data_IF_261246393440
#
_entry.id   IF_261246393440
#
_cell.length_a   1.000
_cell.length_b   1.000
_cell.length_c   1.000
_cell.angle_alpha   90.00
_cell.angle_beta   90.00
_cell.angle_gamma   90.00
#
_symmetry.space_group_name_H-M   'P 1'
#
loop_
_entity.id
_entity.type
_entity.pdbx_description
1 polymer ?
#
# COMPACT_ATOMS: atom_id res chain seq x y z
N UNK A 1 -11.51 -14.03 -5.66
CA UNK A 1 -12.46 -13.69 -4.33
C UNK A 1 -11.77 -14.09 -3.17
N UNK A 2 -10.90 -13.85 -2.29
CA UNK A 2 -10.53 -14.06 -0.95
C UNK A 2 -10.54 -13.08 0.07
N UNK A 3 -11.68 -13.20 1.10
CA UNK A 3 -11.67 -12.13 2.07
C UNK A 3 -10.79 -12.17 2.96
N UNK A 4 -9.74 -11.06 3.58
CA UNK A 4 -8.89 -10.92 4.88
C UNK A 4 -9.84 -10.12 6.32
N UNK A 5 -10.02 -11.08 6.80
CA UNK A 5 -10.10 -10.70 8.32
C UNK A 5 -9.24 -11.77 9.05
N UNK A 6 -8.30 -11.12 9.85
CA UNK A 6 -8.21 -11.03 11.15
C UNK A 6 -7.29 -10.94 12.41
N UNK A 7 -7.31 -10.17 13.29
CA UNK A 7 -6.43 -9.22 14.10
C UNK A 7 -5.09 -9.94 14.38
N UNK A 8 -4.36 -9.68 14.33
CA UNK A 8 -2.78 -9.90 14.52
C UNK A 8 -2.03 -11.36 13.69
N UNK A 9 -1.48 -10.45 12.94
CA UNK A 9 -0.84 -11.31 11.85
C UNK A 9 0.21 -10.71 10.76
N UNK A 10 1.16 -10.05 11.39
CA UNK A 10 2.63 -9.21 10.63
C UNK A 10 3.51 -10.57 9.83
N UNK A 11 3.46 -11.66 10.14
CA UNK A 11 4.11 -12.34 9.43
C UNK A 11 4.03 -13.15 8.49
N UNK A 12 3.43 -13.07 7.66
CA UNK A 12 2.55 -14.13 6.19
C UNK A 12 3.28 -13.71 5.07
N UNK A 13 2.39 -12.28 4.88
CA UNK A 13 2.87 -11.70 3.59
C UNK A 13 4.06 -11.39 2.88
N UNK A 14 5.69 -11.77 3.19
CA UNK A 14 6.70 -11.90 3.11
C UNK A 14 7.47 -12.97 2.75
N UNK A 15 6.54 -14.20 2.80
CA UNK A 15 7.28 -15.26 1.82
C UNK A 15 6.32 -15.44 0.89
N UNK A 16 7.42 -15.03 -0.43
CA UNK A 16 7.51 -15.59 -1.79
C UNK A 16 6.10 -14.67 -2.81
N UNK A 17 6.39 -13.82 -3.36
CA UNK A 17 6.16 -13.39 -4.32
C UNK A 17 7.31 -12.94 -5.41
N UNK A 18 7.89 -13.69 -5.60
CA UNK A 18 9.52 -13.15 -6.73
C UNK A 18 9.14 -13.05 -7.80
N UNK A 19 7.63 -12.94 -8.23
CA UNK A 19 7.49 -12.55 -9.38
C UNK A 19 7.92 -10.71 -10.27
N UNK A 20 8.85 -10.94 -11.21
CA UNK A 20 9.19 -9.56 -11.66
C UNK A 20 8.23 -9.39 -12.77
N UNK A 21 6.77 -9.90 -12.71
CA UNK A 21 5.75 -9.41 -13.76
C UNK A 21 5.12 -7.79 -13.35
N UNK A 22 5.02 -7.12 -13.75
CA UNK A 22 4.62 -5.82 -14.00
C UNK A 22 3.08 -5.97 -14.01
N UNK A 23 2.25 -5.18 -12.89
CA UNK A 23 1.08 -5.43 -13.01
C UNK A 23 0.43 -4.11 -11.98
N UNK A 24 -0.92 -4.04 -12.71
CA UNK A 24 -1.50 -2.43 -11.91
C UNK A 24 -2.01 -2.69 -10.51
N UNK A 25 -2.01 -1.71 -9.52
CA UNK A 25 -2.47 -1.45 -8.32
C UNK A 25 -3.21 -0.38 -8.29
N UNK A 26 -4.10 -0.32 -7.36
CA UNK A 26 -5.29 0.17 -6.82
C UNK A 26 -4.17 0.78 -4.76
N UNK A 27 -4.06 1.74 -4.09
CA UNK A 27 -3.92 2.11 -3.02
C UNK A 27 -4.71 2.83 -2.63
N UNK A 28 -5.09 2.49 -1.77
CA UNK A 28 -6.76 3.17 -1.07
C UNK A 28 -6.48 3.38 0.23
N UNK A 29 -5.99 4.38 0.95
CA UNK A 29 -6.23 4.79 2.07
C UNK A 29 -7.58 5.71 3.34
N UNK A 30 -6.95 5.68 5.00
CA UNK A 30 -7.83 6.15 5.71
C UNK A 30 -6.71 6.83 6.86
N UNK A 31 -6.46 7.80 6.83
CA UNK A 31 -5.50 8.11 7.65
C UNK A 31 -5.72 9.70 7.74
N UNK A 32 -5.98 10.11 9.46
CA UNK A 32 -6.72 10.71 9.97
C UNK A 32 -5.43 11.97 10.40
N UNK A 33 -4.19 11.50 11.09
CA UNK A 33 -3.23 12.19 11.26
C UNK A 33 -2.50 12.97 9.88
N UNK A 34 -2.57 14.49 9.83
CA UNK A 34 -1.91 15.17 8.83
C UNK A 34 -0.37 15.12 8.63
N UNK A 35 0.47 14.74 9.42
CA UNK A 35 2.11 14.79 9.19
C UNK A 35 2.27 13.35 8.52
N UNK A 36 1.16 11.94 8.72
CA UNK A 36 1.36 10.85 8.35
C UNK A 36 0.95 10.78 6.85
N UNK A 37 -0.07 11.21 6.64
CA UNK A 37 -0.79 11.79 5.94
C UNK A 37 0.11 12.10 4.36
N UNK A 38 0.74 13.49 4.64
CA UNK A 38 1.59 13.98 4.00
C UNK A 38 3.00 13.03 3.28
N UNK A 39 3.18 12.55 4.04
CA UNK A 39 4.49 11.41 4.37
C UNK A 39 3.97 10.58 3.23
N UNK A 40 3.04 10.11 3.70
CA UNK A 40 2.44 8.79 2.77
C UNK A 40 2.25 9.28 0.92
N UNK A 41 1.37 10.52 1.29
CA UNK A 41 1.08 11.28 -0.29
C UNK A 41 2.18 11.42 -0.95
N UNK A 42 3.06 12.17 -0.16
CA UNK A 42 4.17 12.60 -1.02
C UNK A 42 5.12 11.06 -1.36
N UNK A 43 5.12 9.86 -0.77
CA UNK A 43 5.83 8.86 -0.95
C UNK A 43 4.87 8.43 -2.37
N UNK A 44 3.77 8.49 -2.38
CA UNK A 44 3.07 7.80 -3.67
C UNK A 44 2.90 8.26 -4.69
N UNK A 45 2.72 9.91 -4.91
CA UNK A 45 2.66 10.97 -5.68
C UNK A 45 3.57 10.46 -6.44
N UNK A 46 4.89 9.97 -6.29
CA UNK A 46 6.35 9.64 -7.18
C UNK A 46 6.27 8.89 -8.14
N UNK A 47 4.82 7.83 -7.41
CA UNK A 47 4.87 6.55 -8.77
C UNK A 47 3.82 6.22 -9.46
N UNK A 48 2.48 7.38 -8.52
CA UNK A 48 1.27 6.54 -8.84
C UNK A 48 0.27 7.65 -9.23
N UNK A 49 -0.42 8.07 -10.26
CA UNK A 49 -1.29 8.72 -10.27
C UNK A 49 -2.78 8.92 -9.17
N UNK A 50 -2.87 10.28 -9.08
CA UNK A 50 -3.95 10.47 -7.89
C UNK A 50 -5.44 10.23 -8.33
N UNK A 51 -6.35 9.34 -7.83
CA UNK A 51 -7.58 9.24 -8.55
C UNK A 51 -8.65 9.96 -8.03
N UNK A 52 -8.34 10.08 -6.75
CA UNK A 52 -8.96 10.79 -5.60
C UNK A 52 -8.11 10.80 -4.29
N UNK A 53 -8.84 12.00 -3.39
CA UNK A 53 -7.63 12.43 -2.59
C UNK A 53 -6.97 11.21 -1.96
N UNK A 54 -8.04 10.59 -1.18
CA UNK A 54 -7.35 9.15 -0.80
C UNK A 54 -6.94 7.75 -1.69
N UNK A 55 -7.34 7.77 -3.12
CA UNK A 55 -7.15 6.89 -3.73
C UNK A 55 -5.98 7.28 -5.09
N UNK A 56 -5.11 5.72 -5.11
CA UNK A 56 -3.97 6.20 -6.04
C UNK A 56 -4.00 5.25 -7.18
N UNK A 57 -3.29 5.10 -8.49
CA UNK A 57 -3.63 4.16 -9.38
C UNK A 57 -2.05 4.28 -10.14
N UNK A 58 -1.92 2.65 -10.30
CA UNK A 58 -0.43 2.92 -10.94
C UNK A 58 -0.02 1.32 -11.23
N UNK A 59 1.47 1.26 -12.06
CA UNK A 59 1.65 0.14 -11.98
C UNK A 59 3.28 -0.29 -11.84
N UNK A 60 3.51 -1.24 -11.09
CA UNK A 60 4.88 -1.70 -11.17
C UNK A 60 4.91 -3.10 -10.79
N UNK A 61 6.41 -3.40 -10.86
CA UNK A 61 6.65 -4.72 -10.58
C UNK A 61 6.15 -5.37 -9.28
N UNK A 62 5.58 -6.56 -8.96
CA UNK A 62 5.48 -7.27 -8.01
C UNK A 62 6.30 -6.96 -6.33
N UNK A 63 7.76 -7.17 -6.74
CA UNK A 63 9.15 -7.08 -6.17
C UNK A 63 8.83 -5.69 -5.53
N UNK A 64 9.06 -4.48 -6.42
CA UNK A 64 8.68 -2.88 -6.07
C UNK A 64 7.88 -2.50 -5.17
N UNK A 65 6.86 -3.18 -5.59
CA UNK A 65 5.43 -3.20 -4.63
C UNK A 65 5.55 -3.57 -3.13
N UNK A 66 6.39 -4.29 -3.02
CA UNK A 66 7.09 -5.55 -1.69
C UNK A 66 7.66 -3.98 -1.23
N UNK A 67 8.86 -3.84 -1.70
CA UNK A 67 9.59 -2.57 -0.99
C UNK A 67 8.56 -1.28 -0.83
N UNK A 68 7.83 -1.06 -1.29
CA UNK A 68 6.90 0.36 -1.06
C UNK A 68 6.19 -0.16 -0.21
N UNK A 69 5.64 -1.16 -0.02
CA UNK A 69 4.93 -1.59 1.03
C UNK A 69 5.67 -1.34 2.65
N UNK A 70 7.09 -1.76 2.72
CA UNK A 70 7.49 -1.49 3.54
C UNK A 70 7.69 -0.20 4.36
N UNK A 71 7.84 1.00 3.44
CA UNK A 71 7.96 2.52 3.18
C UNK A 71 6.74 2.37 3.82
N UNK A 72 5.98 2.22 3.19
CA UNK A 72 4.49 2.74 3.73
C UNK A 72 3.88 2.52 4.85
N UNK A 73 4.46 0.91 5.72
CA UNK A 73 4.38 0.36 6.98
C UNK A 73 5.13 1.39 7.99
N UNK A 74 6.16 2.20 7.73
CA UNK A 74 6.58 2.58 8.43
C UNK A 74 6.09 4.28 8.57
N UNK A 75 5.72 4.43 8.10
CA UNK A 75 4.81 5.88 7.99
C UNK A 75 3.48 5.74 8.60
N UNK A 76 2.65 4.75 8.36
CA UNK A 76 1.30 4.53 9.15
C UNK A 76 1.32 4.07 10.44
N UNK A 77 0.22 4.48 10.99
CA UNK A 77 0.00 4.02 12.72
C UNK A 77 -1.01 2.89 12.59
N UNK A 78 -0.48 1.54 13.13
CA UNK A 78 -1.32 0.50 12.63
C UNK A 78 -2.65 0.33 13.05
N UNK A 79 -2.55 0.64 14.08
CA UNK A 79 -4.22 1.08 14.95
C UNK A 79 -5.21 1.88 14.67
N UNK A 80 -4.47 3.20 13.84
CA UNK A 80 -5.02 4.39 13.57
C UNK A 80 -5.30 4.38 11.81
N UNK A 81 -4.69 3.95 10.86
CA UNK A 81 -4.94 3.99 10.06
C UNK A 81 -5.20 2.99 9.07
N UNK A 82 -5.78 2.98 8.17
CA UNK A 82 -6.19 1.86 7.37
C UNK A 82 -5.68 2.29 5.61
N UNK A 83 -4.75 0.93 5.70
CA UNK A 83 -4.17 1.40 3.95
C UNK A 83 -4.38 -0.13 3.13
N UNK A 84 -5.17 -0.03 2.19
CA UNK A 84 -5.68 -1.33 1.31
C UNK A 84 -4.96 -0.84 0.00
N UNK A 85 -4.17 -2.26 -0.89
CA UNK A 85 -3.38 -2.08 -1.72
C UNK A 85 -4.59 -3.54 -2.45
N UNK A 86 -4.51 -3.65 -3.82
CA UNK A 86 -5.09 -4.56 -4.91
C UNK A 86 -4.26 -4.29 -6.11
N UNK A 87 -3.96 -5.80 -6.06
CA UNK A 87 -3.87 -5.84 -7.80
C UNK A 87 -5.15 -5.65 -8.74
N UNK A 88 -4.67 -5.36 -9.85
CA UNK A 88 -5.73 -5.57 -11.04
C UNK A 88 -4.91 -5.91 -12.02
#
# INVERSE_FOLDING_TARGET
>A
MTLYSLQTGILIYQYTRLSIKKTYFIIAYDISENNRLQRLQRLISNQFLQLKYSVYYGHMTTKRMDSFIIAMQNIIHPNEDDLRIYEV
#
